data_IF_422699605546
#
_entry.id   IF_422699605546
#
_cell.length_a   1.000
_cell.length_b   1.000
_cell.length_c   1.000
_cell.angle_alpha   90.00
_cell.angle_beta   90.00
_cell.angle_gamma   90.00
#
_symmetry.space_group_name_H-M   'P 1'
#
loop_
_entity.id
_entity.type
_entity.pdbx_description
1 polymer ?
#
# COMPACT_ATOMS: atom_id res chain seq x y z
N UNK A 1 -23.79 36.60 15.97
CA UNK A 1 -23.40 36.13 14.98
C UNK A 1 -23.08 35.21 14.81
N UNK A 2 -23.29 33.74 14.16
CA UNK A 2 -23.04 32.46 14.21
C UNK A 2 -22.41 31.82 12.95
N UNK A 3 -21.09 31.34 13.34
CA UNK A 3 -20.19 30.95 12.23
C UNK A 3 -20.62 29.58 11.79
N UNK A 4 -21.42 29.85 10.75
CA UNK A 4 -21.65 28.70 9.95
C UNK A 4 -19.89 27.95 9.81
N UNK A 5 -19.66 26.56 10.17
CA UNK A 5 -18.60 26.44 9.60
C UNK A 5 -18.56 25.49 8.73
N UNK A 6 -18.36 26.52 7.38
CA UNK A 6 -17.91 25.73 6.08
C UNK A 6 -17.33 24.69 6.28
N UNK A 7 -17.79 23.63 6.13
CA UNK A 7 -17.22 22.33 5.84
C UNK A 7 -16.28 22.26 4.69
N UNK A 8 -15.57 21.21 4.38
CA UNK A 8 -14.74 21.10 3.10
C UNK A 8 -15.82 20.64 2.06
N UNK A 9 -16.44 20.42 2.32
CA UNK A 9 -17.44 19.20 1.51
C UNK A 9 -18.19 20.97 0.62
N UNK A 10 -18.68 21.62 1.62
CA UNK A 10 -19.40 22.46 1.39
C UNK A 10 -19.05 23.68 0.69
N UNK A 11 -17.73 23.66 0.83
CA UNK A 11 -16.47 24.61 0.04
C UNK A 11 -16.12 24.22 -1.33
N UNK A 12 -16.52 22.91 -1.64
CA UNK A 12 -15.91 22.21 -3.02
C UNK A 12 -17.06 21.72 -4.18
N UNK A 13 -18.19 22.32 -3.18
CA UNK A 13 -19.53 22.08 -4.10
C UNK A 13 -19.47 23.74 -4.69
N UNK A 14 -19.31 24.45 -3.47
CA UNK A 14 -19.23 25.78 -4.05
C UNK A 14 -18.68 26.31 -5.37
N UNK A 15 -17.69 25.85 -5.41
CA UNK A 15 -16.52 25.44 -6.48
C UNK A 15 -16.44 25.06 -8.09
N UNK A 16 -17.48 24.23 -7.35
CA UNK A 16 -17.92 22.96 -8.69
C UNK A 16 -17.10 22.37 -9.01
N UNK A 17 -16.55 21.95 -8.09
CA UNK A 17 -15.62 21.03 -7.86
C UNK A 17 -16.40 19.49 -8.06
N UNK A 18 -16.24 18.53 -8.91
CA UNK A 18 -16.86 17.64 -9.09
C UNK A 18 -15.95 16.41 -8.06
N UNK A 19 -17.19 15.64 -7.93
CA UNK A 19 -16.69 14.30 -6.49
C UNK A 19 -15.57 13.59 -7.28
N UNK A 20 -15.84 13.66 -8.45
CA UNK A 20 -14.50 12.37 -9.42
C UNK A 20 -12.82 13.11 -9.14
N UNK A 21 -12.85 14.67 -8.46
CA UNK A 21 -11.62 14.93 -7.93
C UNK A 21 -10.83 14.72 -6.64
N UNK A 22 -12.52 14.41 -6.07
CA UNK A 22 -12.09 14.10 -4.26
C UNK A 22 -10.90 13.21 -4.00
N UNK A 23 -10.09 12.47 -4.56
CA UNK A 23 -9.14 11.58 -4.41
C UNK A 23 -8.35 12.32 -4.13
N UNK A 24 -7.83 13.29 -5.16
CA UNK A 24 -7.06 14.11 -4.94
C UNK A 24 -6.85 15.05 -4.22
N UNK A 25 -7.59 15.69 -4.08
CA UNK A 25 -8.04 16.69 -2.65
C UNK A 25 -8.33 16.64 -1.63
N UNK A 26 -8.57 15.29 -1.25
CA UNK A 26 -8.74 14.92 0.22
C UNK A 26 -7.51 14.76 1.40
N UNK A 27 -6.23 15.05 0.37
CA UNK A 27 -4.97 14.73 0.92
C UNK A 27 -4.32 16.47 1.27
N UNK A 28 -5.25 17.49 1.06
CA UNK A 28 -4.59 18.72 0.65
C UNK A 28 -4.62 19.23 1.90
N UNK A 29 -4.10 19.89 3.07
CA UNK A 29 -4.06 20.85 4.08
C UNK A 29 -4.68 21.79 4.20
N UNK A 30 -5.06 22.60 3.38
CA UNK A 30 -5.49 24.27 3.01
C UNK A 30 -6.76 23.98 2.74
N UNK A 31 -7.29 22.52 2.23
CA UNK A 31 -9.14 22.70 2.43
C UNK A 31 -9.47 21.70 3.22
N UNK A 32 -8.49 21.77 4.61
CA UNK A 32 -9.27 21.50 6.36
C UNK A 32 -9.52 22.62 6.48
N UNK A 33 -10.80 22.47 7.49
CA UNK A 33 -10.99 23.66 8.27
C UNK A 33 -10.35 23.87 9.63
N UNK A 34 -9.52 22.93 10.01
CA UNK A 34 -8.48 23.17 11.06
C UNK A 34 -6.56 23.05 10.42
N UNK A 35 -6.43 23.80 10.92
CA UNK A 35 -4.74 23.35 10.47
C UNK A 35 -4.18 22.28 11.26
N UNK A 36 -3.61 21.46 10.43
CA UNK A 36 -3.14 20.07 11.39
C UNK A 36 -2.10 20.71 12.47
N UNK A 37 -2.37 20.10 13.83
CA UNK A 37 -1.38 20.92 14.48
C UNK A 37 -0.13 20.76 14.18
N UNK A 38 1.13 22.18 14.12
CA UNK A 38 2.20 21.99 13.82
C UNK A 38 2.98 20.10 13.97
N UNK A 39 3.21 19.67 13.33
CA UNK A 39 3.36 18.08 13.35
C UNK A 39 2.84 17.42 13.05
N UNK A 40 1.47 17.44 12.79
CA UNK A 40 0.32 16.26 11.92
C UNK A 40 0.60 16.30 10.63
N UNK A 41 1.95 15.79 10.62
CA UNK A 41 1.99 14.38 9.27
C UNK A 41 1.40 13.29 9.36
N UNK A 42 0.35 13.20 7.92
CA UNK A 42 -0.39 11.82 8.38
C UNK A 42 0.92 10.72 7.86
N UNK A 43 0.59 9.86 8.85
CA UNK A 43 1.63 9.05 8.81
C UNK A 43 1.19 7.52 8.54
N UNK A 44 2.34 6.58 7.70
CA UNK A 44 1.51 5.78 6.54
C UNK A 44 2.04 4.31 7.25
N UNK A 45 1.22 3.20 6.82
CA UNK A 45 2.70 2.05 7.12
C UNK A 45 2.98 1.13 6.52
N UNK A 46 3.46 0.58 6.00
CA UNK A 46 3.84 -0.06 4.74
C UNK A 46 4.75 -1.40 5.25
N UNK A 47 4.07 -2.58 4.95
CA UNK A 47 4.92 -3.85 5.26
C UNK A 47 5.34 -4.61 4.10
N UNK A 48 6.49 -5.15 3.17
CA UNK A 48 6.23 -5.47 2.35
C UNK A 48 6.99 -6.89 2.76
N UNK A 49 6.57 -7.89 1.99
CA UNK A 49 7.11 -9.60 1.93
C UNK A 49 7.93 -9.64 0.72
N UNK A 50 8.70 -10.65 0.56
CA UNK A 50 9.80 -11.28 -0.69
C UNK A 50 9.80 -12.25 -0.05
N UNK A 51 9.02 -13.48 -0.81
CA UNK A 51 8.97 -14.91 -0.60
C UNK A 51 10.46 -15.44 -1.16
N UNK A 52 11.18 -16.70 -0.79
CA UNK A 52 12.13 -16.90 -1.08
C UNK A 52 13.97 -16.85 -1.34
N UNK A 53 13.92 -16.06 -0.07
CA UNK A 53 15.26 -15.13 0.14
C UNK A 53 15.79 -14.42 -0.43
N UNK A 54 16.91 -13.83 -0.42
CA UNK A 54 17.59 -12.52 -1.01
C UNK A 54 19.22 -13.41 -1.52
N UNK A 55 20.12 -12.41 -2.19
CA UNK A 55 21.56 -13.00 -2.81
C UNK A 55 21.98 -12.27 -1.35
N UNK A 56 22.84 -13.31 -0.15
CA UNK A 56 22.94 -12.77 1.01
C UNK A 56 24.21 -12.10 0.93
N UNK A 57 24.62 -11.70 0.22
CA UNK A 57 26.41 -11.55 0.15
C UNK A 57 26.22 -9.78 -0.34
N UNK A 58 24.90 -9.46 -1.39
CA UNK A 58 24.62 -8.53 -1.85
C UNK A 58 23.46 -7.88 -1.11
N UNK A 59 23.04 -7.81 0.08
CA UNK A 59 21.30 -8.21 0.66
C UNK A 59 22.60 -7.33 2.53
N UNK A 60 23.10 -8.39 3.18
CA UNK A 60 23.54 -7.93 4.39
C UNK A 60 24.46 -6.80 4.30
N UNK A 61 24.62 -6.72 5.24
CA UNK A 61 25.90 -5.61 5.80
C UNK A 61 26.93 -6.78 6.04
N UNK A 62 28.29 -6.68 5.71
CA UNK A 62 29.27 -7.38 6.24
C UNK A 62 30.10 -7.18 7.67
N UNK A 63 29.21 -6.11 8.28
CA UNK A 63 29.53 -5.33 9.77
C UNK A 63 28.22 -4.65 10.44
N UNK A 64 27.92 -5.02 11.78
CA UNK A 64 26.77 -4.95 12.21
C UNK A 64 28.05 -4.29 13.80
N UNK A 65 26.68 -3.11 14.09
CA UNK A 65 27.58 -2.12 15.49
C UNK A 65 26.77 -1.18 15.67
N UNK A 66 26.51 -0.51 16.74
CA UNK A 66 26.05 1.00 16.90
C UNK A 66 27.53 2.03 16.99
N UNK A 67 28.86 1.24 17.01
CA UNK A 67 29.96 2.13 16.02
C UNK A 67 30.29 2.03 14.90
N UNK A 68 29.42 1.17 14.06
CA UNK A 68 29.66 1.10 12.27
C UNK A 68 28.73 1.51 11.95
N UNK A 69 29.15 2.56 11.15
CA UNK A 69 27.89 3.45 10.06
C UNK A 69 27.52 2.03 8.97
N UNK A 70 25.82 1.74 8.82
CA UNK A 70 25.44 1.20 8.54
C UNK A 70 25.37 0.81 6.78
N UNK A 71 26.04 -0.21 6.46
CA UNK A 71 26.33 -0.49 5.26
C UNK A 71 25.37 -1.12 4.43
N UNK A 72 25.00 0.03 3.23
CA UNK A 72 23.86 -0.63 2.09
C UNK A 72 24.58 -1.19 1.06
N UNK A 73 24.45 -2.65 0.48
CA UNK A 73 24.55 -3.00 -0.26
C UNK A 73 23.83 -2.87 -1.53
N UNK A 74 23.95 -3.39 -2.53
CA UNK A 74 23.58 -3.40 -3.93
C UNK A 74 22.22 -3.37 -3.81
N UNK A 75 21.74 -4.25 -3.64
CA UNK A 75 20.36 -4.65 -3.28
C UNK A 75 19.58 -3.62 -2.12
N UNK A 76 20.18 -2.77 -1.45
CA UNK A 76 19.63 -1.22 -0.31
C UNK A 76 19.70 -0.71 -1.31
N UNK A 77 20.86 0.00 -2.00
CA UNK A 77 21.06 0.93 -2.57
C UNK A 77 20.01 2.49 -2.96
N UNK A 78 18.76 2.00 -3.17
CA UNK A 78 17.63 2.90 -3.59
C UNK A 78 17.63 3.18 -1.86
N UNK A 79 17.61 2.85 -0.81
CA UNK A 79 17.80 3.24 0.60
C UNK A 79 18.80 4.16 1.67
N UNK A 80 19.57 4.64 -0.13
CA UNK A 80 20.74 5.37 0.59
C UNK A 80 20.47 6.89 1.08
N UNK A 81 19.32 7.86 0.38
CA UNK A 81 19.14 8.23 0.70
C UNK A 81 18.18 8.77 2.18
N UNK A 82 17.91 7.83 3.01
CA UNK A 82 17.31 7.04 3.86
C UNK A 82 18.62 6.09 5.06
N UNK A 83 19.57 5.99 4.74
CA UNK A 83 20.31 5.13 5.33
C UNK A 83 20.09 6.02 6.67
N UNK A 84 20.52 7.12 7.16
CA UNK A 84 19.99 7.30 8.90
C UNK A 84 18.86 7.03 9.61
N UNK A 85 18.00 6.79 8.91
CA UNK A 85 16.01 6.33 9.14
C UNK A 85 15.83 4.54 8.73
N UNK A 86 16.77 3.90 8.59
CA UNK A 86 16.92 2.82 8.29
C UNK A 86 17.64 1.41 9.22
N UNK A 87 16.98 0.48 9.50
CA UNK A 87 17.55 -0.63 11.02
C UNK A 87 17.14 -1.53 10.15
N UNK A 88 18.35 -2.17 9.45
CA UNK A 88 18.61 -3.78 9.32
C UNK A 88 18.52 -4.68 10.74
N UNK A 89 17.87 -5.62 10.79
CA UNK A 89 17.59 -6.75 11.88
C UNK A 89 18.31 -7.56 11.18
N UNK A 90 18.84 -8.47 11.30
CA UNK A 90 19.54 -10.01 10.77
C UNK A 90 19.78 -10.72 11.96
N UNK A 91 19.06 -12.25 12.32
CA UNK A 91 18.63 -13.32 13.54
C UNK A 91 17.54 -13.26 13.84
N UNK A 92 16.74 -12.25 13.28
CA UNK A 92 15.01 -12.34 14.12
C UNK A 92 14.34 -13.19 12.86
N UNK A 93 13.87 -14.53 13.55
CA UNK A 93 13.00 -15.09 13.33
C UNK A 93 11.97 -15.81 13.89
N UNK A 94 10.99 -15.92 12.94
CA UNK A 94 9.17 -16.36 13.47
C UNK A 94 10.05 -17.92 13.80
N UNK A 95 9.40 -17.61 15.19
CA UNK A 95 9.60 -19.19 15.74
C UNK A 95 8.07 -19.93 16.14
N UNK A 96 7.06 -19.51 15.49
CA UNK A 96 5.83 -20.37 15.38
C UNK A 96 5.88 -21.36 14.43
N UNK A 97 5.54 -22.49 15.04
CA UNK A 97 5.34 -24.11 14.10
C UNK A 97 4.01 -24.43 13.97
N UNK A 98 3.29 -25.19 13.86
CA UNK A 98 2.12 -25.77 13.27
C UNK A 98 2.02 -26.70 12.36
N UNK A 99 0.86 -26.79 11.16
CA UNK A 99 0.62 -27.45 10.24
C UNK A 99 1.48 -26.09 9.19
N UNK A 100 1.51 -27.29 7.76
CA UNK A 100 1.68 -26.09 6.62
C UNK A 100 3.42 -26.40 6.19
N UNK A 101 3.96 -26.41 5.62
CA UNK A 101 5.82 -25.62 5.40
C UNK A 101 5.83 -24.86 5.48
N UNK A 102 7.47 -24.40 5.24
CA UNK A 102 7.99 -23.30 6.19
C UNK A 102 7.64 -21.73 5.15
N UNK A 103 7.60 -21.80 3.72
CA UNK A 103 6.84 -20.76 3.38
C UNK A 103 5.15 -20.90 3.17
N UNK A 104 4.84 -21.33 3.79
CA UNK A 104 3.21 -21.28 3.84
C UNK A 104 2.94 -20.69 5.66
N UNK A 105 3.84 -21.35 6.47
CA UNK A 105 3.90 -20.71 7.97
C UNK A 105 4.60 -19.40 7.92
N UNK A 106 5.45 -18.99 6.78
CA UNK A 106 6.72 -17.71 6.84
C UNK A 106 5.95 -16.67 6.17
N UNK A 107 4.89 -16.74 5.70
CA UNK A 107 3.79 -15.13 4.77
C UNK A 107 2.78 -15.25 5.77
N UNK A 108 2.11 -16.63 6.56
CA UNK A 108 0.79 -15.84 7.01
C UNK A 108 1.03 -16.43 8.58
N UNK A 109 2.14 -16.75 9.20
CA UNK A 109 2.49 -16.42 10.47
C UNK A 109 3.38 -14.97 10.91
N UNK A 110 3.47 -14.18 9.95
CA UNK A 110 4.36 -12.82 9.61
C UNK A 110 4.24 -12.33 10.39
N UNK A 111 2.69 -11.63 10.49
CA UNK A 111 1.70 -10.41 10.84
C UNK A 111 0.79 -10.98 11.56
N UNK A 112 0.39 -12.07 11.76
CA UNK A 112 -0.66 -12.99 12.79
C UNK A 112 0.19 -13.24 14.22
N UNK A 113 1.60 -13.50 14.07
CA UNK A 113 2.23 -14.22 15.26
C UNK A 113 1.40 -15.71 15.85
N UNK A 114 0.77 -16.31 14.54
CA UNK A 114 -0.34 -17.63 15.65
C UNK A 114 -0.08 -18.51 14.47
N UNK A 115 -0.30 -20.06 14.79
CA UNK A 115 0.05 -21.24 13.92
C UNK A 115 -1.29 -21.16 13.20
N UNK A 116 -0.81 -22.02 11.79
CA UNK A 116 -1.49 -22.48 10.93
C UNK A 116 -2.73 -23.09 11.48
N UNK A 117 -4.06 -23.13 10.96
CA UNK A 117 -5.17 -24.36 11.56
C UNK A 117 -4.85 -25.55 10.60
N UNK A 118 -5.17 -26.91 10.86
CA UNK A 118 -4.92 -27.89 10.26
C UNK A 118 -6.38 -27.32 8.89
N UNK A 119 -5.99 -27.88 8.01
CA UNK A 119 -6.80 -27.87 6.65
C UNK A 119 -6.18 -28.88 5.51
N UNK A 120 -6.54 -28.62 4.37
CA UNK A 120 -6.52 -29.42 3.63
C UNK A 120 -5.34 -29.10 2.22
N UNK A 121 -4.72 -27.53 2.42
CA UNK A 121 -3.97 -27.29 1.13
C UNK A 121 -2.75 -27.98 1.91
N UNK A 122 -2.14 -28.35 0.46
CA UNK A 122 -0.66 -28.88 0.79
C UNK A 122 0.05 -28.05 0.20
N UNK A 123 1.01 -28.23 1.10
CA UNK A 123 2.36 -27.40 0.99
C UNK A 123 3.23 -28.19 -0.12
N UNK A 124 4.91 -27.50 -0.55
CA UNK A 124 5.77 -28.19 -1.21
C UNK A 124 6.49 -29.23 -0.26
N UNK A 125 5.94 -29.44 1.08
CA UNK A 125 6.60 -30.50 1.94
C UNK A 125 5.30 -30.42 3.57
N UNK A 126 5.77 -30.84 4.59
CA UNK A 126 4.48 -31.09 5.67
C UNK A 126 3.36 -31.22 6.30
N UNK A 127 2.76 -31.39 6.78
CA UNK A 127 1.25 -31.26 6.73
C UNK A 127 0.29 -30.16 5.89
N UNK A 128 -0.34 -30.57 5.28
CA UNK A 128 -1.39 -29.81 4.82
C UNK A 128 -2.16 -28.66 5.99
N UNK A 129 -1.96 -27.51 5.33
CA UNK A 129 -2.79 -26.44 6.45
C UNK A 129 -3.87 -25.90 5.66
N UNK A 130 -4.63 -25.66 6.55
CA UNK A 130 -5.51 -24.41 6.81
C UNK A 130 -4.95 -22.75 6.97
N UNK A 131 -5.93 -21.98 7.41
CA UNK A 131 -5.83 -20.58 7.85
C UNK A 131 -5.01 -20.22 8.52
N UNK A 132 -4.14 -19.29 9.13
CA UNK A 132 -3.86 -18.52 10.49
C UNK A 132 -5.12 -18.28 11.16
N UNK A 133 -4.64 -18.74 12.68
CA UNK A 133 -5.79 -18.74 13.54
C UNK A 133 -5.83 -17.57 14.33
N UNK A 134 -5.39 -16.21 13.52
CA UNK A 134 -5.55 -15.03 14.69
C UNK A 134 -5.87 -14.00 13.25
N UNK A 135 -5.75 -12.67 13.97
CA UNK A 135 -5.86 -11.55 13.22
C UNK A 135 -4.55 -11.03 12.69
N UNK A 136 -4.38 -10.48 11.94
CA UNK A 136 -2.68 -9.92 11.63
C UNK A 136 -2.80 -8.32 12.27
N UNK A 137 -1.84 -7.92 12.79
CA UNK A 137 -1.09 -6.59 13.14
C UNK A 137 -1.89 -5.36 12.07
N UNK A 138 -1.21 -5.63 10.70
CA UNK A 138 -1.62 -4.40 9.99
C UNK A 138 -3.53 -4.27 10.23
N UNK A 139 -4.12 -5.68 10.29
CA UNK A 139 -6.06 -5.61 9.99
C UNK A 139 -5.71 -4.91 11.83
N UNK A 140 -5.13 -5.38 12.25
CA UNK A 140 -5.45 -4.54 13.99
C UNK A 140 -5.62 -3.23 13.98
N UNK A 141 -4.13 -2.82 13.27
CA UNK A 141 -3.60 -1.00 13.10
C UNK A 141 -4.58 -0.67 12.23
N UNK A 142 -5.61 -1.35 11.36
CA UNK A 142 -6.30 -0.64 10.09
C UNK A 142 -7.71 -0.53 11.46
N UNK A 143 -8.11 -1.08 12.03
CA UNK A 143 -9.25 -1.31 13.04
C UNK A 143 -9.12 0.14 14.41
N UNK A 144 -7.89 -0.24 14.64
CA UNK A 144 -7.95 1.51 15.77
C UNK A 144 -8.17 2.13 15.18
N UNK A 145 -7.16 2.71 14.09
CA UNK A 145 -7.12 4.07 13.27
C UNK A 145 -8.66 4.37 12.55
N UNK A 146 -9.63 3.38 12.05
CA UNK A 146 -10.47 3.17 11.26
C UNK A 146 -11.80 3.43 12.20
N UNK A 147 -11.64 3.23 14.02
CA UNK A 147 -12.54 3.56 14.68
C UNK A 147 -12.58 5.02 14.82
N UNK A 148 -11.77 5.90 14.56
CA UNK A 148 -11.63 7.45 15.42
C UNK A 148 -11.64 8.35 13.88
N UNK A 149 -12.55 9.16 13.73
CA UNK A 149 -13.07 10.18 12.79
C UNK A 149 -11.82 10.89 12.35
N UNK A 150 -10.78 11.37 13.26
CA UNK A 150 -9.88 11.93 12.95
C UNK A 150 -8.58 10.83 12.00
N UNK A 151 -8.43 10.10 12.35
CA UNK A 151 -7.61 8.93 11.75
C UNK A 151 -8.27 8.30 10.20
N UNK A 152 -9.37 8.17 10.43
CA UNK A 152 -10.48 7.69 9.48
C UNK A 152 -9.99 7.71 7.95
N UNK A 153 -9.63 6.83 6.93
CA UNK A 153 -9.07 7.11 5.78
C UNK A 153 -10.31 6.22 5.08
N UNK A 154 -10.43 7.08 3.37
CA UNK A 154 -11.75 5.79 2.85
C UNK A 154 -11.07 4.79 2.67
N UNK A 155 -9.92 3.94 2.51
CA UNK A 155 -9.43 2.86 2.87
C UNK A 155 -8.54 2.53 3.86
N UNK A 156 -9.18 1.71 4.54
CA UNK A 156 -8.03 1.60 5.92
C UNK A 156 -6.96 0.89 5.55
N UNK A 157 -6.92 -0.15 4.78
CA UNK A 157 -5.89 -0.89 4.37
C UNK A 157 -5.80 -1.50 2.43
N UNK A 158 -4.73 -1.47 2.22
CA UNK A 158 -4.60 -1.78 0.76
C UNK A 158 -3.62 -3.05 0.41
N UNK A 159 -4.29 -4.14 0.41
CA UNK A 159 -3.37 -5.20 0.45
C UNK A 159 -3.00 -5.10 -1.55
N UNK A 160 -1.58 -5.27 -1.92
CA UNK A 160 -1.17 -5.66 -2.97
C UNK A 160 -0.35 -6.58 -3.33
N UNK A 161 -0.14 -7.26 -4.46
CA UNK A 161 0.47 -8.64 -4.62
C UNK A 161 0.96 -8.75 -5.83
N UNK A 162 1.88 -9.63 -5.73
CA UNK A 162 2.74 -9.77 -6.95
C UNK A 162 2.77 -10.76 -7.58
N UNK A 163 2.11 -11.57 -9.15
CA UNK A 163 2.17 -12.53 -9.32
C UNK A 163 1.20 -13.41 -8.57
N UNK A 164 0.24 -12.79 -7.85
CA UNK A 164 -0.88 -14.20 -6.77
C UNK A 164 -1.35 -14.71 -7.99
N UNK A 165 -1.20 -16.63 -7.68
CA UNK A 165 -2.18 -17.23 -8.54
C UNK A 165 -3.41 -16.84 -8.04
N UNK A 166 -4.88 -17.27 -8.92
CA UNK A 166 -5.86 -17.33 -8.92
C UNK A 166 -6.47 -18.52 -8.35
N UNK A 167 -5.72 -18.66 -6.86
CA UNK A 167 -5.83 -19.60 -5.64
C UNK A 167 -6.05 -19.10 -4.89
N UNK A 168 -6.58 -19.27 -3.67
CA UNK A 168 -6.72 -18.87 -2.66
C UNK A 168 -5.79 -19.49 -1.95
N UNK A 169 -4.70 -19.53 -1.31
CA UNK A 169 -3.53 -20.28 -1.05
C UNK A 169 -2.64 -19.69 0.80
N UNK A 170 -1.94 -20.35 1.56
CA UNK A 170 -1.42 -19.84 2.56
C UNK A 170 0.11 -18.83 2.16
N UNK A 171 0.26 -19.96 1.22
CA UNK A 171 1.86 -19.24 0.41
C UNK A 171 1.11 -17.56 -0.26
N UNK A 172 0.27 -17.35 -0.22
CA UNK A 172 -0.07 -15.79 -1.20
C UNK A 172 -0.66 -15.12 -0.28
N UNK A 173 -1.44 -15.65 1.21
CA UNK A 173 -2.04 -14.74 2.40
C UNK A 173 -1.17 -14.25 3.64
N UNK A 174 -0.99 -12.75 3.60
CA UNK A 174 0.04 -11.86 4.48
C UNK A 174 -0.83 -11.37 5.66
N UNK A 175 -2.05 -11.25 5.38
CA UNK A 175 -3.03 -10.04 6.01
C UNK A 175 -4.45 -10.83 6.63
N UNK A 176 -4.56 -10.73 7.76
CA UNK A 176 -6.09 -11.92 8.10
C UNK A 176 -6.90 -10.82 8.84
N UNK A 177 -7.93 -10.87 8.83
CA UNK A 177 -9.03 -9.68 9.24
C UNK A 177 -9.32 -10.44 10.36
N UNK A 178 -9.08 -11.85 10.67
CA UNK A 178 -9.41 -12.83 12.05
C UNK A 178 -8.90 -14.16 12.10
N UNK A 179 -9.37 -15.34 12.74
CA UNK A 179 -8.77 -16.33 12.63
C UNK A 179 -9.55 -16.94 11.86
N UNK A 180 -8.92 -17.82 10.46
CA UNK A 180 -9.71 -17.94 9.44
C UNK A 180 -10.51 -17.23 8.37
N UNK A 181 -9.50 -15.50 8.61
CA UNK A 181 -10.62 -14.87 7.42
C UNK A 181 -9.06 -14.11 6.67
N UNK A 182 -8.25 -14.84 5.72
CA UNK A 182 -7.14 -14.15 4.83
C UNK A 182 -8.23 -12.98 4.29
N UNK A 183 -6.90 -12.13 4.15
CA UNK A 183 -7.67 -11.09 3.20
C UNK A 183 -6.54 -11.04 1.69
N UNK A 184 -7.26 -11.11 0.53
CA UNK A 184 -6.77 -11.35 -0.43
C UNK A 184 -6.24 -10.18 -1.00
N UNK A 185 -5.11 -10.25 -1.47
CA UNK A 185 -4.37 -8.86 -2.43
C UNK A 185 -4.80 -8.60 -3.64
N UNK A 186 -4.96 -7.69 -4.23
CA UNK A 186 -5.01 -7.26 -5.41
C UNK A 186 -3.28 -7.33 -6.28
N UNK A 187 -3.04 -7.84 -7.44
CA UNK A 187 -2.16 -7.91 -7.74
C UNK A 187 -2.16 -7.37 -9.30
N UNK A 188 -3.03 -7.31 -9.75
CA UNK A 188 -3.49 -5.95 -11.11
C UNK A 188 -3.50 -4.86 -10.74
N UNK A 189 -2.34 -3.65 -10.94
CA UNK A 189 -1.99 -3.16 -10.54
C UNK A 189 -3.37 -1.79 -11.05
N UNK A 190 -4.03 -2.29 -12.55
CA UNK A 190 -5.30 -1.86 -12.72
C UNK A 190 -6.56 -1.46 -12.08
N UNK A 191 -6.77 -3.12 -11.61
CA UNK A 191 -7.82 -3.25 -10.55
C UNK A 191 -7.87 -2.00 -9.39
N UNK A 192 -6.22 -2.14 -8.78
CA UNK A 192 -5.99 -1.12 -7.91
C UNK A 192 -6.54 0.24 -7.84
N UNK A 193 -5.71 0.59 -9.00
CA UNK A 193 -6.09 2.15 -9.67
C UNK A 193 -7.46 2.15 -9.71
N UNK A 194 -8.47 1.58 -10.67
CA UNK A 194 -9.83 1.40 -10.51
C UNK A 194 -10.49 1.36 -8.56
N UNK A 195 -9.92 0.52 -7.92
CA UNK A 195 -10.70 0.70 -6.65
C UNK A 195 -10.05 2.34 -6.25
N UNK A 196 -8.89 2.77 -6.11
CA UNK A 196 -8.14 3.77 -5.89
C UNK A 196 -9.27 5.31 -6.44
N UNK A 197 -9.09 5.30 -7.19
CA UNK A 197 -9.86 5.81 -8.50
C UNK A 197 -11.16 6.23 -9.08
N UNK A 198 -12.34 4.77 -9.11
CA UNK A 198 -12.83 4.56 -10.08
C UNK A 198 -14.46 4.71 -9.55
N UNK A 199 -14.49 5.36 -8.50
CA UNK A 199 -16.15 5.99 -7.90
C UNK A 199 -16.40 6.48 -9.06
N UNK A 200 -17.21 6.33 -10.86
CA UNK A 200 -18.35 6.64 -11.11
C UNK A 200 -18.93 5.58 -11.68
N UNK A 201 -20.24 4.93 -11.69
CA UNK A 201 -20.54 4.35 -12.98
C UNK A 201 -20.18 4.57 -13.74
N UNK A 202 -20.18 3.64 -15.20
CA UNK A 202 -19.66 3.67 -16.54
C UNK A 202 -18.34 4.30 -17.00
N UNK A 203 -17.25 3.34 -16.52
CA UNK A 203 -16.20 3.37 -17.47
C UNK A 203 -16.15 2.38 -18.72
N UNK A 204 -17.30 2.44 -19.56
CA UNK A 204 -16.35 1.80 -20.86
C UNK A 204 -16.00 3.11 -21.48
N UNK A 205 -15.72 4.06 -21.07
CA UNK A 205 -14.82 5.36 -21.61
C UNK A 205 -12.99 4.89 -21.10
N UNK A 206 -12.12 4.44 -22.25
CA UNK A 206 -11.00 4.64 -21.51
C UNK A 206 -10.35 6.11 -21.61
N UNK A 207 -10.82 6.77 -20.70
CA UNK A 207 -10.52 8.49 -20.73
C UNK A 207 -9.37 8.01 -19.27
N UNK A 208 -8.70 9.25 -19.62
CA UNK A 208 -7.61 9.44 -18.38
C UNK A 208 -8.65 9.84 -17.12
N UNK A 209 -7.89 9.40 -15.84
CA UNK A 209 -8.98 9.75 -14.84
C UNK A 209 -8.11 11.77 -14.60
N UNK A 210 -7.50 11.68 -15.53
CA UNK A 210 -6.78 13.36 -15.15
C UNK A 210 -7.53 14.21 -16.21
N UNK A 211 -7.83 13.71 -17.00
CA UNK A 211 -8.73 14.37 -18.21
C UNK A 211 -10.61 14.80 -17.95
N UNK A 212 -10.86 13.73 -17.14
CA UNK A 212 -12.17 13.83 -16.52
C UNK A 212 -12.26 14.95 -15.35
N UNK A 213 -11.07 15.07 -14.59
CA UNK A 213 -11.32 16.20 -13.42
C UNK A 213 -10.00 17.24 -13.68
N UNK A 214 -9.79 17.67 -15.42
CA UNK A 214 -9.11 18.92 -15.39
C UNK A 214 -9.05 20.30 -14.87
N UNK A 215 -10.81 20.33 -15.41
CA UNK A 215 -11.03 21.64 -15.12
C UNK A 215 -11.36 22.19 -13.62
N UNK A 216 -11.50 20.66 -12.92
CA UNK A 216 -11.44 21.18 -11.68
C UNK A 216 -10.50 21.22 -10.95
N UNK A 217 -9.35 20.63 -11.09
CA UNK A 217 -7.63 20.69 -10.87
C UNK A 217 -7.51 22.65 -10.78
N UNK A 218 -7.95 23.09 -12.36
CA UNK A 218 -7.92 23.91 -12.65
C UNK A 218 -8.41 25.22 -11.87
N UNK A 219 -9.72 24.92 -11.20
CA UNK A 219 -10.35 25.66 -10.75
C UNK A 219 -9.92 25.67 -8.75
N UNK A 220 -9.00 24.44 -8.50
CA UNK A 220 -8.95 24.25 -7.15
C UNK A 220 -6.97 25.05 -7.06
N UNK A 221 -6.44 24.98 -7.81
CA UNK A 221 -4.88 25.59 -8.24
C UNK A 221 -4.67 26.93 -7.16
N UNK A 222 -5.44 27.56 -7.74
CA UNK A 222 -5.57 29.25 -7.24
C UNK A 222 -5.85 29.15 -5.91
N UNK A 223 -7.08 28.49 -5.30
CA UNK A 223 -7.50 28.59 -4.14
C UNK A 223 -6.71 27.81 -2.76
N UNK A 224 -5.62 26.71 -3.38
CA UNK A 224 -4.74 26.50 -2.27
C UNK A 224 -3.23 26.83 -1.92
N UNK A 225 -3.07 26.79 -0.88
CA UNK A 225 -1.98 27.21 -0.94
C UNK A 225 -0.63 26.27 -1.96
N UNK A 226 0.71 27.52 -2.03
CA UNK A 226 1.60 26.67 -2.52
C UNK A 226 2.55 25.85 -2.44
N UNK A 227 2.08 25.12 -0.82
CA UNK A 227 3.02 24.05 -0.79
C UNK A 227 1.97 22.88 -1.48
N UNK A 228 0.56 23.18 -1.00
CA UNK A 228 -0.63 22.10 -1.54
C UNK A 228 -0.41 22.16 -3.11
N UNK A 229 -0.46 23.45 -3.82
CA UNK A 229 0.20 23.12 -5.16
C UNK A 229 0.85 22.09 -5.79
N UNK A 230 2.02 22.04 -4.69
CA UNK A 230 3.33 21.43 -5.57
C UNK A 230 3.06 19.75 -4.99
N UNK A 231 2.46 19.87 -3.82
CA UNK A 231 1.81 18.11 -3.74
C UNK A 231 0.70 17.91 -4.52
N UNK A 232 0.00 18.58 -5.15
CA UNK A 232 -0.66 18.06 -5.86
C UNK A 232 -0.63 18.07 -7.30
N UNK A 233 0.82 18.84 -7.80
CA UNK A 233 0.62 18.98 -8.87
C UNK A 233 2.18 17.06 -9.45
N UNK A 234 2.89 17.40 -8.14
CA UNK A 234 3.23 15.58 -7.73
C UNK A 234 2.22 14.53 -7.81
N UNK A 235 1.30 14.77 -6.94
CA UNK A 235 -0.11 13.35 -7.56
C UNK A 235 -0.38 13.43 -8.88
N UNK A 236 -0.66 14.52 -9.72
CA UNK A 236 -0.84 14.12 -10.99
C UNK A 236 0.25 13.96 -12.08
N UNK A 237 1.41 14.22 -11.32
CA UNK A 237 2.30 13.54 -12.19
C UNK A 237 2.79 11.84 -12.32
N UNK A 238 2.70 11.87 -10.99
CA UNK A 238 2.56 10.23 -10.19
C UNK A 238 1.28 9.24 -11.11
N UNK A 239 0.24 10.06 -11.35
CA UNK A 239 -1.05 9.50 -11.80
C UNK A 239 -1.15 9.21 -13.26
N UNK A 240 -0.02 10.27 -13.73
CA UNK A 240 0.08 9.96 -15.36
C UNK A 240 0.89 9.25 -15.68
N UNK A 241 2.21 9.36 -15.17
CA UNK A 241 3.20 7.93 -15.63
C UNK A 241 2.37 6.75 -14.85
N UNK A 242 1.50 6.20 -13.64
CA UNK A 242 1.27 4.98 -13.67
C UNK A 242 -0.10 4.83 -14.73
N UNK A 243 -0.49 5.77 -15.38
CA UNK A 243 -1.89 5.11 -16.05
C UNK A 243 -0.77 4.83 -17.68
N UNK A 244 0.66 5.77 -17.99
CA UNK A 244 0.93 5.46 -19.13
C UNK A 244 1.92 4.02 -18.78
N UNK A 245 2.51 3.55 -17.78
CA UNK A 245 3.03 2.43 -17.36
C UNK A 245 2.19 1.27 -17.27
N UNK A 246 0.41 1.15 -16.92
CA UNK A 246 -0.26 0.46 -17.33
C UNK A 246 -0.91 -0.17 -18.75
N UNK A 247 -1.03 1.47 -19.55
CA UNK A 247 -1.13 1.09 -20.97
C UNK A 247 0.29 0.46 -21.61
N UNK A 248 1.01 1.02 -20.97
CA UNK A 248 2.74 -0.22 -21.32
C UNK A 248 2.90 -1.42 -21.38
N UNK A 249 2.70 -1.79 -20.24
CA UNK A 249 2.21 -3.08 -19.39
C UNK A 249 0.88 -4.08 -20.47
N UNK A 250 0.08 -3.09 -20.71
CA UNK A 250 -1.14 -3.39 -21.18
C UNK A 250 -0.70 -3.98 -22.82
N UNK A 251 0.45 -3.53 -23.64
CA UNK A 251 1.08 -3.91 -24.77
C UNK A 251 1.72 -4.74 -24.84
N UNK A 252 2.74 -5.26 -23.52
CA UNK A 252 3.55 -6.68 -23.26
C UNK A 252 2.94 -7.37 -23.16
N UNK A 253 2.62 -8.35 -23.90
CA UNK A 253 1.35 -9.72 -24.14
C UNK A 253 2.67 -10.60 -23.48
N UNK A 254 3.72 -10.84 -23.19
CA UNK A 254 4.47 -11.65 -22.61
C UNK A 254 5.22 -11.29 -21.82
N UNK A 255 5.80 -12.08 -21.00
CA UNK A 255 6.91 -11.81 -19.80
C UNK A 255 8.18 -12.52 -20.49
N UNK A 256 8.51 -11.63 -21.38
CA UNK A 256 10.12 -12.22 -22.52
C UNK A 256 10.89 -11.33 -21.29
N UNK A 257 11.31 -12.99 -20.59
CA UNK A 257 12.28 -12.91 -19.41
C UNK A 257 13.68 -13.23 -20.41
N UNK A 258 14.27 -12.00 -20.93
CA UNK A 258 15.73 -11.95 -21.67
C UNK A 258 16.50 -13.33 -20.95
N UNK A 259 16.98 -14.90 -22.06
CA UNK A 259 18.10 -14.88 -20.84
C UNK A 259 19.13 -13.90 -20.24
N UNK A 260 19.62 -14.27 -19.08
CA UNK A 260 20.77 -13.50 -19.05
C UNK A 260 21.92 -13.84 -19.55
N UNK A 261 22.80 -12.65 -20.49
CA UNK A 261 24.53 -13.77 -21.12
C UNK A 261 25.22 -13.87 -19.47
#
# INVERSE_FOLDING_TARGET
MSHSKRNRRQFLRELGVSAAALPLLSGLSSLQADEPAAGARRQRLIIMFSPNGTLPDEFWPDQFGDDTPLQLKSMLSPLEPFREQTLILKGVNNKIRGDGDNHMRGMSCLLTATELSPGNIQGGSDTPAGWASGISIDQEIRRHLQAHDTTRTRFGSLEFGVAVPNRADPWTRMCYAGADKPVAPLDDPRQMFDKLYGGAKDREVLASVLDLIGDDLQRIQPRISGADRRLLDAHVQSIRQLEQDIAAAATQSELTHPEPE
#
